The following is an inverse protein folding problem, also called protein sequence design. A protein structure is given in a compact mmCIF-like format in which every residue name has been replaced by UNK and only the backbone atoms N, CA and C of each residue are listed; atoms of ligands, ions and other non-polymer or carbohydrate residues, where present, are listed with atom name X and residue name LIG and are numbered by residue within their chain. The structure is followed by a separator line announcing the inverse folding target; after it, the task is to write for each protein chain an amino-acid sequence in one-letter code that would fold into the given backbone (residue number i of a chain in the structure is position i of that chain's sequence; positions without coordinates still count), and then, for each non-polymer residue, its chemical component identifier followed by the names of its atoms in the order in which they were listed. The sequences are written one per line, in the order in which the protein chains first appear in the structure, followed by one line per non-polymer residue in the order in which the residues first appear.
data_IF_670360556737
#
_entry.id   IF_670360556737
#
_cell.length_a   1.000
_cell.length_b   1.000
_cell.length_c   1.000
_cell.angle_alpha   90.00
_cell.angle_beta   90.00
_cell.angle_gamma   90.00
#
_symmetry.space_group_name_H-M   'P 1'
#
loop_
_entity.id
_entity.type
_entity.pdbx_description
1 polymer ?
#
# COMPACT_ATOMS: atom_id res chain seq x y z
N UNK A 1 -17.96 20.41 12.60
CA UNK A 1 -17.20 19.31 11.79
C UNK A 1 -16.03 18.21 12.12
N UNK A 2 -16.05 17.55 12.71
CA UNK A 2 -15.03 16.23 13.23
C UNK A 2 -14.09 15.83 11.61
N UNK A 3 -12.60 16.04 12.59
CA UNK A 3 -11.22 15.53 11.28
C UNK A 3 -10.81 14.52 11.29
N UNK A 4 -10.95 13.97 13.03
CA UNK A 4 -10.25 12.98 13.42
C UNK A 4 -11.10 11.42 12.85
N UNK A 5 -10.06 10.44 12.67
CA UNK A 5 -10.47 9.47 12.21
C UNK A 5 -11.30 8.61 13.44
N UNK A 6 -12.66 7.48 12.58
CA UNK A 6 -12.65 6.43 13.73
C UNK A 6 -12.08 5.93 14.27
N UNK A 7 -12.19 5.23 15.41
CA UNK A 7 -11.51 3.64 15.59
C UNK A 7 -11.11 2.17 14.63
N UNK A 8 -11.96 2.68 14.26
CA UNK A 8 -12.05 1.65 12.59
C UNK A 8 -11.01 2.21 11.43
N UNK A 9 -11.23 3.48 11.23
CA UNK A 9 -10.23 4.26 10.40
C UNK A 9 -8.93 4.07 10.70
N UNK A 10 -8.70 4.78 11.99
CA UNK A 10 -7.18 4.58 12.73
C UNK A 10 -6.71 3.41 12.49
N UNK A 11 -7.42 1.92 13.01
CA UNK A 11 -6.39 0.66 13.34
C UNK A 11 -6.41 0.55 11.59
N UNK A 12 -7.23 0.35 10.90
CA UNK A 12 -6.48 0.44 9.29
C UNK A 12 -5.43 1.75 8.66
N UNK A 13 -6.07 2.78 9.55
CA UNK A 13 -4.15 3.50 8.82
C UNK A 13 -3.07 2.48 9.65
N UNK A 14 -3.30 2.31 10.42
CA UNK A 14 -2.31 1.54 11.28
C UNK A 14 -1.57 0.49 10.70
N UNK A 15 -3.07 -0.80 10.19
CA UNK A 15 -2.02 -1.81 9.59
C UNK A 15 -1.79 -1.08 8.15
N UNK A 16 -2.42 -0.41 7.27
CA UNK A 16 -1.65 -0.01 6.28
C UNK A 16 -0.03 1.21 6.60
N UNK A 17 0.21 1.35 7.46
CA UNK A 17 1.29 2.06 7.82
C UNK A 17 2.11 0.88 8.24
N UNK A 18 1.94 -0.56 8.72
CA UNK A 18 2.66 -1.45 9.56
C UNK A 18 2.68 -1.96 8.13
N UNK A 19 1.90 -2.44 6.76
CA UNK A 19 2.70 -3.08 5.69
C UNK A 19 3.55 -2.13 4.81
N UNK A 20 3.41 -0.81 5.22
CA UNK A 20 4.19 -0.12 4.41
C UNK A 20 6.26 -0.10 4.40
N UNK A 21 5.45 0.08 6.11
CA UNK A 21 6.88 0.02 6.77
C UNK A 21 7.58 -1.15 6.33
N UNK A 22 7.15 -2.81 6.47
CA UNK A 22 7.54 -3.44 6.38
C UNK A 22 7.98 -3.77 4.99
N UNK A 23 7.70 -3.11 4.17
CA UNK A 23 7.77 -3.43 2.67
C UNK A 23 8.53 -2.22 1.77
N UNK A 24 8.79 -1.46 2.25
CA UNK A 24 9.49 -0.39 1.62
C UNK A 24 10.15 0.63 2.63
N UNK A 25 10.85 1.52 1.83
CA UNK A 25 11.86 2.24 2.78
C UNK A 25 11.04 3.42 2.36
N UNK A 26 10.79 4.30 3.52
CA UNK A 26 10.27 5.97 3.97
C UNK A 26 10.86 6.92 2.95
N UNK A 27 10.62 7.41 1.94
CA UNK A 27 10.69 8.75 1.22
C UNK A 27 11.46 9.23 1.61
N UNK A 28 12.98 10.07 1.68
CA UNK A 28 13.55 11.23 2.81
C UNK A 28 13.15 11.97 2.14
N UNK A 29 13.93 11.96 0.81
CA UNK A 29 13.94 13.35 -0.62
C UNK A 29 13.94 13.00 -1.94
N UNK A 30 13.71 14.10 -2.98
CA UNK A 30 14.02 13.37 -4.25
C UNK A 30 14.65 12.09 -5.31
N UNK A 31 16.22 12.16 -4.02
CA UNK A 31 17.14 11.03 -4.69
C UNK A 31 16.79 9.92 -4.68
N UNK A 32 15.38 9.68 -3.90
CA UNK A 32 15.25 8.56 -3.34
C UNK A 32 14.01 7.60 -4.40
N UNK A 33 13.47 8.66 -5.38
CA UNK A 33 13.29 8.43 -6.12
C UNK A 33 13.59 6.67 -7.18
N UNK A 34 13.10 5.82 -7.19
CA UNK A 34 13.84 4.56 -7.72
C UNK A 34 13.16 4.92 -9.37
N UNK A 35 12.51 5.58 -10.16
CA UNK A 35 12.91 5.84 -11.52
C UNK A 35 13.71 6.53 -11.94
N UNK A 36 14.31 6.91 -11.02
CA UNK A 36 15.38 8.10 -11.62
C UNK A 36 16.77 7.08 -10.76
N UNK A 37 16.81 6.18 -9.99
CA UNK A 37 17.96 5.51 -9.69
C UNK A 37 17.83 4.05 -10.54
N UNK A 38 17.16 3.50 -11.16
CA UNK A 38 17.50 2.17 -11.62
C UNK A 38 17.25 2.30 -13.07
N UNK A 39 18.06 1.18 -13.73
CA UNK A 39 17.41 1.32 -15.05
C UNK A 39 16.39 0.75 -15.31
N UNK A 40 15.50 0.91 -16.37
CA UNK A 40 14.54 0.20 -16.81
C UNK A 40 14.17 -1.08 -16.52
N UNK A 41 14.98 -1.97 -16.60
CA UNK A 41 14.98 -3.15 -16.06
C UNK A 41 14.69 -3.67 -15.07
N UNK A 42 15.68 -2.98 -14.30
CA UNK A 42 15.65 -2.65 -12.72
C UNK A 42 14.61 -1.89 -11.55
N UNK A 43 13.77 -1.10 -12.60
CA UNK A 43 12.53 -0.64 -11.90
C UNK A 43 11.46 -1.70 -12.04
N UNK A 44 11.39 -2.05 -13.65
CA UNK A 44 10.23 -2.68 -13.81
C UNK A 44 10.76 -4.51 -12.65
N UNK A 45 11.38 -4.68 -12.35
CA UNK A 45 11.77 -5.58 -11.54
C UNK A 45 10.76 -5.12 -10.05
N UNK A 46 11.61 -4.17 -9.75
CA UNK A 46 11.22 -3.93 -8.50
C UNK A 46 9.48 -3.65 -7.83
N UNK A 47 9.03 -2.34 -9.52
CA UNK A 47 7.48 -2.62 -9.17
C UNK A 47 6.58 -4.14 -9.50
N UNK A 48 7.20 -5.05 -10.16
CA UNK A 48 6.75 -6.18 -10.15
C UNK A 48 6.69 -6.74 -8.96
N UNK A 49 8.05 -6.73 -8.13
CA UNK A 49 8.20 -7.30 -6.60
C UNK A 49 6.91 -6.39 -5.75
N UNK A 50 6.98 -5.05 -5.89
CA UNK A 50 5.93 -4.45 -4.57
C UNK A 50 4.47 -4.64 -5.34
N UNK A 51 4.05 -4.59 -6.99
CA UNK A 51 2.85 -5.09 -7.17
C UNK A 51 2.63 -6.74 -6.29
N UNK A 52 3.67 -7.73 -6.05
CA UNK A 52 3.33 -8.68 -5.70
C UNK A 52 3.21 -8.71 -4.27
N UNK A 53 3.18 -8.09 -3.71
CA UNK A 53 3.81 -7.90 -2.16
C UNK A 53 2.21 -7.20 -1.80
N UNK A 54 1.51 -6.40 -2.81
CA UNK A 54 0.43 -5.15 -2.47
C UNK A 54 -1.01 -6.39 -2.70
N UNK A 55 -0.45 -7.20 -3.99
CA UNK A 55 -1.67 -8.84 -4.32
C UNK A 55 -1.98 -9.58 -2.65
N UNK A 56 -0.40 -10.12 -2.77
CA UNK A 56 -0.12 -10.67 -1.40
C UNK A 56 -1.20 -10.50 -0.09
N UNK A 57 -0.70 -8.96 0.17
CA UNK A 57 -1.44 -8.51 1.30
C UNK A 57 -2.80 -8.09 1.11
N UNK A 58 -3.88 -8.57 -0.02
CA UNK A 58 -5.02 -7.64 -0.16
C UNK A 58 -4.74 -6.08 -0.90
N UNK A 59 -3.88 -4.98 -0.59
CA UNK A 59 -4.08 -4.23 -1.07
C UNK A 59 -3.88 -3.63 -2.72
N UNK A 60 -4.00 -4.88 -3.26
CA UNK A 60 -4.12 -4.74 -4.82
C UNK A 60 -5.62 -4.46 -5.28
N UNK A 61 -6.42 -4.78 -4.42
CA UNK A 61 -8.02 -4.54 -4.46
C UNK A 61 -8.83 -4.75 -2.95
N UNK A 62 -8.26 -3.26 -2.64
CA UNK A 62 -9.02 -2.68 -1.60
C UNK A 62 -10.67 -2.81 -1.30
N UNK A 63 -11.23 -2.96 -2.77
CA UNK A 63 -12.67 -2.99 -2.47
C UNK A 63 -13.15 -3.94 -2.97
N UNK A 64 -11.76 -4.96 -3.47
CA UNK A 64 -12.86 -6.17 -4.13
C UNK A 64 -13.18 -7.69 -3.16
N UNK A 65 -13.52 -8.05 -3.73
CA UNK A 65 -14.82 -9.50 -2.81
C UNK A 65 -13.11 -10.36 -2.25
N UNK A 66 -13.21 -10.63 -1.04
CA UNK A 66 -11.78 -11.28 -0.55
C UNK A 66 -11.59 -12.89 -1.04
N UNK A 67 -12.93 -13.60 -1.54
CA UNK A 67 -12.53 -14.55 -2.71
C UNK A 67 -11.56 -13.97 -3.96
N UNK A 68 -11.55 -12.97 -4.35
CA UNK A 68 -10.96 -12.72 -5.31
C UNK A 68 -9.24 -11.88 -5.04
N UNK A 69 -9.06 -11.85 -3.86
CA UNK A 69 -7.74 -11.37 -3.50
C UNK A 69 -7.62 -10.21 -2.59
N UNK A 70 -8.87 -9.69 -2.42
CA UNK A 70 -9.29 -7.95 -2.30
C UNK A 70 -9.19 -8.34 -0.34
N UNK A 71 -9.70 -7.03 -0.23
CA UNK A 71 -9.96 -7.00 1.13
C UNK A 71 -11.44 -7.08 1.83
N UNK A 72 -12.33 -6.33 0.73
CA UNK A 72 -13.28 -6.83 0.79
C UNK A 72 -14.23 -4.86 1.39
N UNK A 73 -13.28 -3.83 1.80
CA UNK A 73 -13.35 -2.85 2.13
C UNK A 73 -14.74 -1.95 1.10
N UNK A 74 -14.93 -0.87 1.66
CA UNK A 74 -15.75 0.02 1.36
C UNK A 74 -14.92 1.32 1.53
N UNK A 75 -14.99 2.40 0.67
CA UNK A 75 -14.62 3.87 0.55
C UNK A 75 -14.78 4.58 1.80
N UNK A 76 -16.07 4.10 2.66
CA UNK A 76 -15.94 4.51 3.81
C UNK A 76 -15.75 3.18 4.87
N UNK A 77 -15.16 3.55 5.94
CA UNK A 77 -14.90 2.64 6.80
C UNK A 77 -15.76 3.04 7.62
N UNK A 78 -16.81 1.98 8.17
CA UNK A 78 -17.23 2.44 9.55
C UNK A 78 -17.42 1.36 10.54
#
# INVERSE_FOLDING_TARGET
MDFNDTPEEAAYRANAYAFLSNHLKLRANDRDNLQKRLSEVDYMKAAKHYQRAKADHGFAGITWPKDQGGQGLSQFIQ
#
